data_IF_263076231827
#
_entry.id   IF_263076231827
#
_cell.length_a   1.000
_cell.length_b   1.000
_cell.length_c   1.000
_cell.angle_alpha   90.00
_cell.angle_beta   90.00
_cell.angle_gamma   90.00
#
_symmetry.space_group_name_H-M   'P 1'
#
loop_
_entity.id
_entity.type
_entity.pdbx_description
1 polymer ?
#
# COMPACT_ATOMS: atom_id res chain seq x y z
N UNK A 1 2.83 15.70 -6.65
CA UNK A 1 1.72 15.83 -5.38
C UNK A 1 2.40 15.12 -4.26
N UNK A 2 2.02 15.54 -2.79
CA UNK A 2 2.14 15.88 -1.42
C UNK A 2 2.46 14.81 -1.03
N UNK A 3 1.32 14.00 -0.67
CA UNK A 3 1.16 12.74 0.20
C UNK A 3 0.18 12.02 -0.47
N UNK A 4 0.36 10.73 -0.69
CA UNK A 4 -0.79 9.24 -0.19
C UNK A 4 -1.16 8.83 0.37
N UNK A 5 -2.48 8.84 0.15
CA UNK A 5 -2.80 7.53 1.58
C UNK A 5 -3.35 6.04 0.54
N UNK A 6 -2.75 5.22 0.60
CA UNK A 6 -2.72 3.54 -0.61
C UNK A 6 -3.82 2.66 0.51
N UNK A 7 -5.01 2.28 0.24
CA UNK A 7 -5.57 1.38 0.68
C UNK A 7 -4.88 -0.26 0.25
N UNK A 8 -4.14 -1.48 0.89
CA UNK A 8 -3.02 -1.75 0.39
C UNK A 8 -4.13 -3.70 0.82
N UNK A 9 -3.11 -4.77 0.74
CA UNK A 9 -3.48 -5.60 1.36
C UNK A 9 -4.87 -7.15 0.14
N UNK A 10 -4.99 -5.97 -0.36
CA UNK A 10 -5.83 -6.91 -1.67
C UNK A 10 -7.24 -7.59 -1.16
N UNK A 11 -7.71 -6.52 -0.59
CA UNK A 11 -9.05 -7.77 0.01
C UNK A 11 -10.25 -7.80 -1.14
N UNK A 12 -9.91 -10.07 -0.28
CA UNK A 12 -10.79 -10.49 -1.46
C UNK A 12 -11.69 -11.39 -0.80
N UNK A 13 -12.98 -12.07 -0.67
CA UNK A 13 -13.60 -12.45 -0.25
C UNK A 13 -13.94 -13.87 -0.64
N UNK A 14 -14.29 -15.02 -0.37
CA UNK A 14 -14.59 -15.90 -1.07
C UNK A 14 -16.00 -16.06 -1.41
N UNK A 15 -16.87 -15.45 -1.43
CA UNK A 15 -18.13 -15.08 -2.04
C UNK A 15 -18.07 -14.57 -3.45
N UNK A 16 -17.30 -13.33 -3.46
CA UNK A 16 -16.85 -13.02 -4.47
C UNK A 16 -15.99 -13.25 -5.34
N UNK A 17 -15.04 -14.60 -5.05
CA UNK A 17 -14.21 -15.48 -6.19
C UNK A 17 -13.35 -14.14 -6.46
N UNK A 18 -12.33 -13.55 -7.40
CA UNK A 18 -11.22 -13.27 -7.39
C UNK A 18 -11.51 -12.00 -7.31
N UNK A 19 -12.31 -11.41 -7.03
CA UNK A 19 -12.90 -9.89 -6.83
C UNK A 19 -12.07 -9.21 -5.79
N UNK A 20 -11.29 -8.20 -5.95
CA UNK A 20 -10.05 -7.25 -5.10
C UNK A 20 -11.06 -6.10 -4.92
N UNK A 21 -11.19 -5.66 -3.30
CA UNK A 21 -11.56 -4.23 -2.80
C UNK A 21 -10.73 -3.37 -2.41
N UNK A 22 -9.75 -3.74 -2.76
CA UNK A 22 -8.29 -2.88 -2.37
C UNK A 22 -7.07 -3.13 -3.66
N UNK A 23 -5.99 -2.66 -3.91
CA UNK A 23 -4.99 -2.71 -4.15
C UNK A 23 -4.30 -3.58 -3.71
N UNK A 24 -3.03 -4.46 -4.56
CA UNK A 24 -2.30 -5.22 -3.65
C UNK A 24 -1.12 -3.91 -4.43
N UNK A 25 0.04 -4.35 -3.44
CA UNK A 25 1.70 -3.15 -3.73
C UNK A 25 2.07 -3.07 -5.18
N UNK A 26 1.69 -4.58 -6.15
CA UNK A 26 2.23 -4.09 -7.26
C UNK A 26 0.77 -3.02 -8.09
N UNK A 27 -0.36 -2.63 -7.39
CA UNK A 27 -1.35 -1.78 -8.47
C UNK A 27 -0.62 -0.08 -7.74
N UNK A 28 -0.23 -0.27 -6.57
CA UNK A 28 0.05 0.62 -5.88
C UNK A 28 1.73 1.08 -6.20
N UNK A 29 2.23 0.15 -6.97
CA UNK A 29 3.73 0.74 -7.70
C UNK A 29 2.68 1.70 -9.04
N UNK A 30 1.92 1.54 -9.95
CA UNK A 30 1.49 1.92 -10.56
C UNK A 30 1.06 2.97 -10.64
N UNK A 31 0.08 2.96 -9.81
CA UNK A 31 -0.51 4.55 -8.72
C UNK A 31 0.68 5.43 -8.57
N UNK A 32 1.69 5.03 -8.25
CA UNK A 32 2.90 5.96 -7.78
C UNK A 32 3.65 6.09 -8.63
N UNK A 33 3.72 5.51 -9.87
CA UNK A 33 4.15 5.84 -11.30
C UNK A 33 3.65 7.17 -12.09
N UNK A 34 2.22 7.01 -11.52
CA UNK A 34 1.08 8.34 -12.59
C UNK A 34 1.38 9.22 -11.61
N UNK A 35 1.40 8.82 -10.13
CA UNK A 35 0.58 10.21 -9.57
C UNK A 35 2.01 10.78 -9.23
N UNK A 36 3.31 10.24 -8.63
CA UNK A 36 4.51 10.72 -8.42
C UNK A 36 4.24 11.47 -6.86
N UNK A 37 3.90 11.06 -5.79
CA UNK A 37 3.46 11.58 -4.48
C UNK A 37 4.94 11.60 -3.92
N UNK A 38 5.11 12.13 -2.90
CA UNK A 38 6.64 12.62 -2.34
C UNK A 38 6.49 11.56 -1.05
N UNK A 39 5.60 11.67 -0.84
CA UNK A 39 4.94 10.45 0.53
C UNK A 39 4.21 9.22 0.25
N UNK A 40 4.20 8.12 0.51
CA UNK A 40 2.81 7.40 0.48
C UNK A 40 2.88 6.85 1.74
N UNK A 41 1.65 6.56 2.29
CA UNK A 41 1.34 5.79 3.60
C UNK A 41 0.34 4.62 3.28
N UNK A 42 0.91 3.56 3.64
CA UNK A 42 -0.34 2.42 2.82
C UNK A 42 -1.09 2.27 4.46
N UNK A 43 -2.35 2.23 4.27
CA UNK A 43 -2.99 1.65 5.03
C UNK A 43 -4.14 0.24 4.72
N UNK A 44 -4.71 -0.13 5.24
CA UNK A 44 -5.66 -1.19 5.17
C UNK A 44 -4.89 -2.17 4.53
N UNK A 45 -3.94 -2.77 5.47
CA UNK A 45 -3.38 -4.41 4.67
C UNK A 45 -3.09 -5.42 6.06
N UNK A 46 -3.42 -5.12 6.91
CA UNK A 46 -3.48 -6.20 8.21
C UNK A 46 -4.46 -6.35 9.11
N UNK A 47 -4.57 -7.46 9.94
CA UNK A 47 -5.45 -7.50 11.46
C UNK A 47 -6.87 -8.02 11.41
N UNK A 48 -6.94 -8.59 9.62
CA UNK A 48 -8.24 -8.88 9.44
C UNK A 48 -7.99 -10.13 8.91
N UNK A 49 -8.68 -11.37 8.75
CA UNK A 49 -8.80 -12.32 7.26
C UNK A 49 -9.27 -12.50 5.97
N UNK A 50 -9.41 -11.28 5.65
CA UNK A 50 -10.14 -10.85 4.06
C UNK A 50 -8.60 -10.23 3.41
N UNK A 51 -8.17 -10.36 3.98
CA UNK A 51 -6.54 -9.36 3.37
C UNK A 51 -5.85 -10.35 2.76
N UNK A 52 -5.46 -10.50 1.47
CA UNK A 52 -4.54 -11.51 0.71
C UNK A 52 -3.08 -11.23 0.43
N UNK A 53 -2.91 -9.72 0.29
CA UNK A 53 -1.55 -9.83 0.61
C UNK A 53 -0.99 -9.18 1.92
N UNK A 54 -0.56 -10.05 2.28
CA UNK A 54 0.54 -9.52 3.71
C UNK A 54 1.58 -8.70 3.96
N UNK A 55 1.89 -7.80 4.68
CA UNK A 55 2.93 -7.21 4.84
C UNK A 55 3.83 -7.16 4.51
N UNK A 56 4.78 -8.10 4.44
CA UNK A 56 5.67 -9.09 4.26
C UNK A 56 6.34 -9.12 2.67
N UNK A 57 5.09 -9.59 2.25
CA UNK A 57 4.59 -9.86 0.33
C UNK A 57 4.65 -8.31 0.00
N UNK A 58 3.98 -7.60 0.56
CA UNK A 58 4.12 -6.17 -0.21
C UNK A 58 5.32 -5.22 0.14
N UNK A 59 5.76 -5.79 0.96
CA UNK A 59 7.40 -5.08 1.13
C UNK A 59 8.39 -5.87 0.26
N UNK A 60 8.43 -6.66 -0.02
CA UNK A 60 8.95 -7.22 -1.42
C UNK A 60 8.59 -7.09 -2.62
N UNK A 61 7.67 -6.83 -3.08
CA UNK A 61 7.09 -6.20 -4.45
C UNK A 61 7.91 -4.81 -4.20
N UNK A 62 7.38 -4.11 -3.41
CA UNK A 62 7.81 -2.88 -3.79
C UNK A 62 9.60 -2.69 -3.68
N UNK A 63 10.25 -3.61 -3.04
CA UNK A 63 11.69 -3.46 -2.84
C UNK A 63 12.20 -3.80 -4.36
N UNK A 64 11.53 -4.64 -5.18
CA UNK A 64 11.51 -4.71 -6.38
C UNK A 64 11.26 -3.17 -7.34
N UNK A 65 10.25 -2.96 -6.95
CA UNK A 65 10.28 -1.30 -7.52
C UNK A 65 11.45 -0.01 -8.02
N UNK A 66 11.15 0.67 -8.61
CA UNK A 66 12.05 1.87 -9.23
C UNK A 66 12.01 2.28 -7.37
N UNK A 67 13.35 2.98 -7.32
CA UNK A 67 14.03 3.87 -6.52
C UNK A 67 13.06 4.92 -5.70
N UNK A 68 12.58 5.89 -6.87
CA UNK A 68 11.70 6.95 -6.69
C UNK A 68 10.27 6.64 -6.10
N UNK A 69 9.71 5.22 -6.40
CA UNK A 69 8.69 4.74 -5.76
C UNK A 69 8.72 3.99 -4.58
N UNK A 70 9.46 3.13 -4.35
CA UNK A 70 9.97 2.24 -3.01
C UNK A 70 10.09 3.47 -2.16
N UNK A 71 10.91 4.30 -2.23
CA UNK A 71 11.38 5.46 -1.51
C UNK A 71 10.84 6.20 -0.57
N UNK A 72 9.57 6.25 -1.45
CA UNK A 72 8.30 7.23 -1.26
C UNK A 72 7.50 6.59 -0.05
N UNK A 73 7.55 5.18 0.10
CA UNK A 73 6.90 4.57 1.47
C UNK A 73 7.50 4.60 2.60
N UNK A 74 6.14 4.90 3.22
CA UNK A 74 6.47 5.09 5.11
C UNK A 74 5.35 4.60 5.61
N UNK A 75 5.83 3.30 5.95
CA UNK A 75 5.16 2.30 7.11
C UNK A 75 4.83 2.48 8.37
N UNK A 76 3.69 3.21 8.86
CA UNK A 76 3.48 3.80 10.17
C UNK A 76 3.52 3.01 11.04
N UNK A 77 3.41 3.00 12.46
CA UNK A 77 3.36 1.81 13.60
C UNK A 77 1.59 2.18 13.82
N UNK A 78 1.02 1.35 14.30
CA UNK A 78 -0.17 1.19 14.43
C UNK A 78 0.06 2.04 15.66
N UNK A 79 -1.54 2.88 16.08
CA UNK A 79 -1.47 3.68 17.39
C UNK A 79 -0.70 4.82 17.34
N UNK A 80 0.14 5.46 16.69
CA UNK A 80 1.08 6.23 17.22
C UNK A 80 0.97 7.23 16.04
N UNK A 81 0.88 8.73 16.66
CA UNK A 81 0.31 9.79 16.39
C UNK A 81 1.66 9.93 15.35
N UNK A 82 2.08 10.53 13.95
CA UNK A 82 2.93 10.85 12.81
C UNK A 82 2.83 12.14 12.19
N UNK A 83 2.87 13.08 12.58
CA UNK A 83 3.12 14.25 11.68
C UNK A 83 3.67 14.44 10.39
N UNK A 84 2.83 14.36 9.04
CA UNK A 84 3.08 14.63 7.64
C UNK A 84 3.68 15.90 7.12
N UNK A 85 4.48 16.15 6.25
CA UNK A 85 4.97 17.45 5.92
C UNK A 85 4.11 17.33 4.42
N UNK A 86 3.32 18.49 4.43
CA UNK A 86 2.25 18.50 3.09
C UNK A 86 3.38 19.30 2.01
#
# INVERSE_FOLDING_TARGET
MGTALLHLGGVGFPVTGPLRYTMTAAGAVEVCRLLRPRTVVPVHYEGWSHFREPRAAAERTLAGAPAEVRDAFRWLPPGTATAISV
#
